data_IF_917692567069
#
_entry.id   IF_917692567069
#
_cell.length_a   1.000
_cell.length_b   1.000
_cell.length_c   1.000
_cell.angle_alpha   90.00
_cell.angle_beta   90.00
_cell.angle_gamma   90.00
#
_symmetry.space_group_name_H-M   'P 1'
#
loop_
_entity.id
_entity.type
_entity.pdbx_description
1 polymer ?
#
# COMPACT_ATOMS: atom_id res chain seq x y z
N UNK A 1 12.51 -11.34 -4.28
CA UNK A 1 11.71 -12.08 -4.95
C UNK A 1 11.59 -11.96 -6.12
N UNK A 2 11.16 -13.41 -6.88
CA UNK A 2 12.00 -13.36 -8.32
C UNK A 2 10.57 -12.88 -9.25
N UNK A 3 10.47 -12.65 -10.44
CA UNK A 3 9.55 -11.48 -11.20
C UNK A 3 8.19 -12.03 -11.30
N UNK A 4 8.26 -13.38 -10.88
CA UNK A 4 6.45 -13.87 -11.03
C UNK A 4 6.28 -13.89 -9.58
N UNK A 5 6.50 -14.56 -8.79
CA UNK A 5 5.86 -13.77 -7.67
C UNK A 5 5.96 -12.31 -7.33
N UNK A 6 6.50 -11.32 -7.66
CA UNK A 6 6.04 -9.98 -7.65
C UNK A 6 5.13 -9.25 -8.50
N UNK A 7 4.89 -10.29 -9.76
CA UNK A 7 3.33 -10.19 -10.35
C UNK A 7 2.53 -10.33 -9.84
N UNK A 8 2.62 -11.66 -9.21
CA UNK A 8 1.35 -12.18 -8.37
C UNK A 8 0.83 -11.21 -7.33
N UNK A 9 2.25 -11.14 -6.44
CA UNK A 9 1.64 -10.31 -5.41
C UNK A 9 1.25 -8.86 -5.87
N UNK A 10 1.63 -8.07 -6.68
CA UNK A 10 1.31 -7.40 -7.30
C UNK A 10 -0.82 -6.85 -7.70
N UNK A 11 -1.00 -8.58 -9.02
CA UNK A 11 -2.22 -8.58 -9.01
C UNK A 11 -2.99 -9.10 -7.94
N UNK A 12 -2.74 -9.38 -6.40
CA UNK A 12 -3.53 -9.68 -5.73
C UNK A 12 -3.78 -8.30 -4.82
N UNK A 13 -2.85 -7.71 -4.80
CA UNK A 13 -2.49 -6.03 -3.81
C UNK A 13 -3.73 -5.48 -5.05
N UNK A 14 -3.78 -4.86 -6.04
CA UNK A 14 -4.58 -4.72 -7.09
C UNK A 14 -6.32 -4.66 -6.76
N UNK A 15 -5.88 -6.31 -6.93
CA UNK A 15 -7.46 -7.03 -6.62
C UNK A 15 -8.20 -6.68 -5.36
N UNK A 16 -7.30 -6.46 -4.23
CA UNK A 16 -7.54 -6.35 -2.79
C UNK A 16 -8.18 -4.97 -2.97
N UNK A 17 -7.39 -4.07 -3.44
CA UNK A 17 -7.84 -2.73 -3.22
C UNK A 17 -9.05 -2.29 -3.95
N UNK A 18 -9.06 -3.08 -5.01
CA UNK A 18 -10.52 -2.88 -6.19
C UNK A 18 -11.56 -3.50 -5.11
N UNK A 19 -11.59 -4.52 -4.81
CA UNK A 19 -12.41 -5.21 -4.28
C UNK A 19 -13.25 -4.00 -2.57
N UNK A 20 -12.01 -3.55 -2.39
CA UNK A 20 -12.16 -2.49 -1.10
C UNK A 20 -13.19 -1.34 -1.64
N UNK A 21 -13.49 -1.10 -2.56
CA UNK A 21 -14.33 0.12 -3.16
C UNK A 21 -13.59 0.94 -3.88
N UNK A 22 -12.13 0.77 -4.45
CA UNK A 22 -11.14 1.72 -4.60
C UNK A 22 -11.18 1.75 -6.65
N UNK A 23 -11.10 2.93 -7.33
CA UNK A 23 -11.37 2.70 -8.68
C UNK A 23 -9.70 1.89 -9.19
N UNK A 24 -9.62 1.21 -10.43
CA UNK A 24 -8.35 1.00 -10.89
C UNK A 24 -7.50 1.99 -10.84
N UNK A 25 -7.55 3.20 -11.11
CA UNK A 25 -6.55 3.82 -10.98
C UNK A 25 -6.28 4.07 -9.63
N UNK A 26 -6.69 4.73 -8.63
CA UNK A 26 -6.65 4.58 -6.68
C UNK A 26 -6.09 3.28 -6.53
N UNK A 27 -6.69 2.33 -6.45
CA UNK A 27 -5.93 0.88 -6.18
C UNK A 27 -4.17 0.95 -6.88
N UNK A 28 -4.00 1.30 -8.03
CA UNK A 28 -2.64 1.26 -8.93
C UNK A 28 -1.61 1.96 -7.73
N UNK A 29 -2.69 3.63 -7.24
CA UNK A 29 -1.70 3.95 -6.74
C UNK A 29 -1.38 3.54 -4.84
N UNK A 30 -2.25 2.68 -4.43
CA UNK A 30 -2.20 2.11 -3.17
C UNK A 30 -1.21 1.08 -3.03
N UNK A 31 -0.85 0.05 -4.17
CA UNK A 31 -0.04 -0.90 -4.83
C UNK A 31 1.70 0.05 -5.18
N UNK A 32 1.38 1.17 -5.39
CA UNK A 32 2.57 2.20 -5.21
C UNK A 32 3.37 2.10 -4.52
N UNK A 33 2.40 2.32 -3.25
CA UNK A 33 2.70 2.43 -1.95
C UNK A 33 3.42 1.12 -1.44
N UNK A 34 2.70 -0.24 -1.59
CA UNK A 34 3.68 -1.44 -1.17
C UNK A 34 4.69 -1.92 -1.95
N UNK A 35 4.40 -1.26 -3.12
CA UNK A 35 6.10 -1.79 -4.68
C UNK A 35 7.36 -0.29 -3.48
N UNK A 36 7.20 0.80 -2.99
CA UNK A 36 8.43 1.66 -2.86
C UNK A 36 9.03 1.37 -1.28
N UNK A 37 7.62 0.84 -0.17
CA UNK A 37 8.39 0.64 1.07
C UNK A 37 8.66 -0.84 0.88
N UNK A 38 8.16 -1.74 0.55
CA UNK A 38 8.70 -3.40 0.69
C UNK A 38 9.03 -3.90 -0.83
N UNK A 39 9.01 -3.26 -2.11
CA UNK A 39 9.35 -4.02 -2.90
C UNK A 39 8.07 -5.25 -3.03
N UNK A 40 7.24 -5.22 -2.90
CA UNK A 40 5.71 -5.93 -2.06
C UNK A 40 6.26 -6.63 -1.20
N UNK A 41 6.78 -6.95 -0.24
CA UNK A 41 7.34 -8.24 0.24
C UNK A 41 6.68 -7.91 1.75
N UNK A 42 5.78 -9.15 1.68
CA UNK A 42 5.54 -8.83 3.49
C UNK A 42 6.04 -9.04 4.06
N UNK A 43 7.24 -9.78 4.26
CA UNK A 43 8.26 -10.51 5.33
C UNK A 43 9.62 -9.44 5.34
N UNK A 44 9.39 -7.93 4.42
CA UNK A 44 10.43 -6.87 4.91
C UNK A 44 10.08 -6.54 6.51
N UNK A 45 11.58 -6.27 6.54
CA UNK A 45 12.10 -5.68 7.77
C UNK A 45 12.93 -4.86 7.21
N UNK A 46 12.53 -3.36 8.10
CA UNK A 46 13.25 -2.27 7.91
C UNK A 46 13.91 -1.30 8.52
N UNK A 47 14.47 -0.32 8.95
CA UNK A 47 14.60 0.29 10.20
C UNK A 47 15.34 0.26 11.13
N UNK A 48 16.82 -0.78 10.90
CA UNK A 48 17.19 -1.61 11.47
C UNK A 48 16.20 -2.26 12.45
N UNK A 49 15.07 -2.81 12.03
CA UNK A 49 14.14 -3.96 12.93
C UNK A 49 12.92 -2.97 13.17
N UNK A 50 12.56 -1.77 13.20
CA UNK A 50 11.44 -1.24 13.40
C UNK A 50 10.37 -1.06 12.75
N UNK A 51 10.59 -1.55 11.41
CA UNK A 51 9.48 -1.35 10.45
C UNK A 51 8.94 -2.42 9.68
N UNK A 52 7.92 -3.22 9.55
CA UNK A 52 7.22 -4.12 9.62
C UNK A 52 6.41 -4.60 8.05
N UNK A 53 7.01 -5.70 7.70
CA UNK A 53 5.49 -5.78 6.32
C UNK A 53 5.56 -5.16 4.96
N UNK A 54 4.63 -5.08 4.51
CA UNK A 54 4.26 -4.88 3.15
C UNK A 54 4.37 -2.86 2.88
N UNK A 55 4.26 -2.49 3.96
CA UNK A 55 3.96 -0.87 3.91
C UNK A 55 4.88 -0.30 5.09
N UNK A 56 5.94 -1.17 5.62
CA UNK A 56 6.88 -0.97 6.96
C UNK A 56 6.33 -0.05 7.84
N UNK A 57 5.40 -0.76 8.87
CA UNK A 57 4.28 -0.01 9.66
C UNK A 57 5.97 -0.12 10.70
N UNK A 58 5.23 1.19 11.52
CA UNK A 58 6.59 1.50 12.82
C UNK A 58 5.30 1.32 14.11
N UNK A 59 5.95 0.71 15.23
CA UNK A 59 5.47 -0.08 16.25
C UNK A 59 4.34 0.55 16.65
N UNK A 60 3.90 2.32 17.13
CA UNK A 60 2.80 2.74 17.48
C UNK A 60 1.62 2.30 16.57
N UNK A 61 1.84 2.57 14.98
CA UNK A 61 0.72 2.36 13.65
C UNK A 61 0.14 0.44 14.29
N UNK A 62 1.40 -0.43 14.06
CA UNK A 62 1.68 -2.10 14.34
C UNK A 62 0.66 -2.25 15.58
N UNK A 63 0.62 -1.61 16.78
CA UNK A 63 0.33 -1.49 18.01
C UNK A 63 -1.38 -1.30 18.02
N UNK A 64 -1.59 -0.23 17.11
CA UNK A 64 -3.23 0.04 17.25
C UNK A 64 -3.73 -1.15 15.65
N UNK A 65 -3.01 -1.51 15.14
CA UNK A 65 -3.48 -2.25 14.32
C UNK A 65 -4.13 -3.38 15.10
N UNK A 66 -3.02 -4.18 15.92
CA UNK A 66 -3.47 -4.78 16.58
C UNK A 66 -4.65 -4.98 17.62
N UNK A 67 -4.94 -4.25 17.89
CA UNK A 67 -5.45 -3.75 18.77
C UNK A 67 -6.81 -3.80 18.57
N UNK A 68 -7.28 -3.24 17.28
CA UNK A 68 -8.58 -2.53 16.33
C UNK A 68 -8.66 -3.99 15.47
N UNK A 69 -8.05 -4.60 14.83
CA UNK A 69 -8.07 -5.89 13.70
C UNK A 69 -7.81 -7.15 14.38
N UNK A 70 -6.45 -7.07 15.22
CA UNK A 70 -6.00 -8.37 15.80
C UNK A 70 -5.14 -9.10 14.63
N UNK A 71 -4.63 -8.30 13.79
CA UNK A 71 -3.68 -7.85 12.94
C UNK A 71 -2.21 -7.92 13.80
N UNK A 72 -1.44 -8.91 14.05
CA UNK A 72 0.13 -8.94 14.79
C UNK A 72 1.38 -8.46 13.60
N UNK A 73 1.47 -7.19 13.18
CA UNK A 73 2.18 -7.14 11.68
C UNK A 73 3.80 -7.75 12.37
N UNK A 74 4.18 -7.71 13.33
CA UNK A 74 5.75 -7.98 13.75
C UNK A 74 5.50 -9.29 14.04
N UNK A 75 4.36 -10.08 13.60
CA UNK A 75 4.75 -11.73 13.44
C UNK A 75 4.79 -11.84 12.00
N UNK A 76 4.63 -10.58 11.03
CA UNK A 76 5.18 -10.46 9.53
C UNK A 76 3.86 -11.68 8.93
N UNK A 77 2.81 -11.09 8.94
CA UNK A 77 1.66 -11.99 8.94
C UNK A 77 1.46 -12.23 6.88
N UNK A 78 0.58 -13.39 6.34
CA UNK A 78 0.55 -13.45 4.98
C UNK A 78 0.02 -11.81 4.14
N UNK A 79 0.50 -11.98 3.64
CA UNK A 79 0.35 -10.78 2.42
C UNK A 79 -1.53 -10.22 2.27
N UNK A 80 -2.32 -11.06 2.78
CA UNK A 80 -4.00 -10.65 2.67
C UNK A 80 -4.09 -9.91 4.29
N UNK A 81 -3.57 -10.62 5.24
CA UNK A 81 -3.69 -10.22 6.20
C UNK A 81 -3.28 -8.67 6.70
N UNK A 82 -2.14 -8.60 6.32
CA UNK A 82 -1.28 -7.12 5.83
C UNK A 82 -2.61 -6.38 5.06
N UNK A 83 -2.97 -6.37 4.02
CA UNK A 83 -4.19 -5.97 3.30
C UNK A 83 -4.91 -5.33 4.04
N UNK A 84 -5.59 -6.26 4.44
CA UNK A 84 -6.53 -6.03 5.76
C UNK A 84 -5.99 -5.17 6.89
N UNK A 85 -5.38 -5.09 7.14
CA UNK A 85 -4.33 -4.12 8.06
C UNK A 85 -4.70 -2.61 7.98
N UNK A 86 -4.05 -2.70 6.67
CA UNK A 86 -3.54 -1.16 5.99
C UNK A 86 -5.12 -0.89 5.82
N UNK A 87 -6.32 -1.80 4.88
CA UNK A 87 -7.33 -0.90 5.23
C UNK A 87 -8.22 -0.46 6.60
N UNK A 88 -7.90 -1.57 7.48
CA UNK A 88 -8.60 -0.99 8.91
C UNK A 88 -8.05 0.05 9.24
N UNK A 89 -6.80 0.36 9.29
CA UNK A 89 -6.03 1.43 9.39
C UNK A 89 -6.53 2.97 8.73
N UNK A 90 -6.52 2.64 7.04
CA UNK A 90 -7.14 3.77 6.63
C UNK A 90 -8.44 4.21 7.29
N UNK A 91 -9.34 3.02 7.37
CA UNK A 91 -10.68 3.57 7.50
C UNK A 91 -10.83 3.80 8.98
N UNK A 92 -9.65 3.86 9.90
CA UNK A 92 -10.29 4.14 11.17
C UNK A 92 -9.48 5.26 11.73
N UNK A 93 -7.95 5.03 12.07
CA UNK A 93 -7.00 5.84 12.25
C UNK A 93 -6.11 7.14 11.64
N UNK A 94 -6.24 6.20 10.41
CA UNK A 94 -5.89 7.53 8.71
C UNK A 94 -7.49 7.49 7.61
N UNK A 95 -8.12 7.90 8.41
CA UNK A 95 -9.54 8.31 7.65
C UNK A 95 -8.76 9.66 6.50
N UNK A 96 -8.78 10.45 7.12
CA UNK A 96 -7.89 11.62 6.47
C UNK A 96 -7.42 11.34 5.16
N UNK A 97 -6.06 10.57 5.11
CA UNK A 97 -5.75 9.43 4.02
C UNK A 97 -6.37 9.38 2.76
N UNK A 98 -7.38 8.27 3.60
CA UNK A 98 -8.91 7.38 2.87
C UNK A 98 -9.41 8.19 2.20
N UNK A 99 -9.88 9.17 2.81
CA UNK A 99 -11.09 9.99 1.65
C UNK A 99 -9.99 10.73 0.67
N UNK A 100 -8.83 11.40 1.12
CA UNK A 100 -7.95 11.93 -0.08
C UNK A 100 -7.85 11.07 -1.44
N UNK A 101 -7.45 9.99 -0.99
CA UNK A 101 -7.30 8.49 -1.86
C UNK A 101 -8.37 8.07 -2.63
N UNK A 102 -9.58 8.07 -2.04
CA UNK A 102 -11.00 8.26 -2.98
C UNK A 102 -11.52 9.05 -3.68
N UNK A 103 -10.81 10.73 -3.40
CA UNK A 103 -11.29 11.85 -4.04
C UNK A 103 -10.09 11.67 -5.30
N UNK A 104 -9.56 10.94 -5.49
CA UNK A 104 -7.88 11.48 -6.19
C UNK A 104 -8.70 10.66 -7.80
N UNK A 105 -8.75 11.61 -8.67
CA UNK A 105 -8.78 10.83 -10.32
C UNK A 105 -7.81 9.85 -11.29
N UNK A 106 -6.86 10.20 -11.15
CA UNK A 106 -5.83 9.53 -11.29
C UNK A 106 -4.80 8.82 -10.49
N UNK A 107 -4.03 7.87 -11.22
CA UNK A 107 -3.22 6.92 -10.36
C UNK A 107 -2.28 7.80 -9.63
N UNK A 108 -1.60 8.62 -10.19
CA UNK A 108 -0.86 10.10 -10.09
C UNK A 108 -1.38 10.22 -8.37
N UNK A 109 -2.53 10.81 -9.02
CA UNK A 109 -3.13 11.29 -7.46
C UNK A 109 -3.44 10.78 -6.22
N UNK A 110 -3.79 9.28 -6.69
CA UNK A 110 -3.81 8.57 -5.71
C UNK A 110 -2.38 8.03 -4.94
N UNK A 111 -1.71 8.29 -5.72
CA UNK A 111 -0.17 7.38 -5.43
C UNK A 111 0.76 8.63 -4.25
N UNK A 112 0.55 10.36 -4.98
CA UNK A 112 0.62 11.02 -4.39
C UNK A 112 0.37 11.11 -3.14
N UNK A 113 -0.90 11.40 -3.03
CA UNK A 113 -2.23 11.79 -1.80
C UNK A 113 -1.96 10.15 -0.60
N UNK A 114 -1.77 8.65 -0.87
CA UNK A 114 -1.18 8.21 -0.37
C UNK A 114 -0.01 8.09 0.50
N UNK A 115 1.06 8.69 -0.55
CA UNK A 115 2.39 8.90 0.20
C UNK A 115 2.38 10.42 0.75
N UNK A 116 1.53 11.27 1.08
CA UNK A 116 1.58 12.51 1.48
C UNK A 116 0.91 12.47 2.62
N UNK A 117 -0.31 11.75 3.06
CA UNK A 117 -0.95 11.33 4.03
C UNK A 117 -0.98 10.41 4.72
N UNK A 118 -1.12 9.49 4.02
CA UNK A 118 -0.43 7.71 5.15
C UNK A 118 0.51 7.56 5.32
N UNK A 119 1.63 7.68 4.41
CA UNK A 119 3.01 7.37 4.93
C UNK A 119 3.86 8.34 5.24
N UNK A 120 3.36 9.47 5.17
CA UNK A 120 4.08 10.56 5.26
C UNK A 120 5.79 10.64 5.63
N UNK A 121 6.34 10.12 4.67
CA UNK A 121 8.11 10.28 4.64
C UNK A 121 8.38 11.72 4.56
N UNK A 122 9.73 11.74 5.05
CA UNK A 122 10.36 13.29 5.50
C UNK A 122 10.71 13.51 4.70
N UNK A 123 10.18 13.37 3.08
CA UNK A 123 10.63 14.16 1.95
C UNK A 123 9.82 14.29 0.94
N UNK A 124 8.95 15.76 0.90
CA UNK A 124 8.12 15.58 -0.34
C UNK A 124 8.30 14.83 -1.80
N UNK A 125 9.49 15.07 -2.05
CA UNK A 125 10.04 14.12 -3.26
C UNK A 125 9.66 12.99 -3.58
N UNK A 126 8.97 12.30 -2.61
CA UNK A 126 8.58 11.06 -2.42
C UNK A 126 7.12 10.61 -2.87
N UNK A 127 6.16 11.77 -2.91
CA UNK A 127 4.90 12.19 -3.17
C UNK A 127 4.70 12.00 -4.77
N UNK A 128 5.66 12.34 -5.32
CA UNK A 128 5.97 12.86 -6.77
C UNK A 128 6.24 11.35 -7.37
N UNK A 129 7.37 10.91 -6.92
CA UNK A 129 7.84 9.50 -7.18
C UNK A 129 6.42 8.56 -7.42
N UNK A 130 5.91 8.42 -5.92
CA UNK A 130 4.76 7.25 -5.71
C UNK A 130 3.79 7.68 -6.74
N UNK A 131 3.68 8.99 -6.95
CA UNK A 131 2.58 9.24 -8.03
C UNK A 131 2.95 8.55 -9.80
N UNK A 132 4.26 8.89 -10.32
CA UNK A 132 4.88 8.59 -10.99
C UNK A 132 4.75 6.73 -11.07
N UNK A 133 4.81 6.18 -9.65
CA UNK A 133 5.33 4.98 -9.75
C UNK A 133 3.70 3.99 -10.10
N UNK A 134 3.08 4.92 -9.74
CA UNK A 134 1.31 4.38 -10.02
C UNK A 134 0.96 3.99 -11.54
N UNK A 135 1.57 5.62 -12.02
CA UNK A 135 1.28 5.35 -13.25
C UNK A 135 1.91 4.50 -14.10
N UNK A 136 3.04 3.81 -13.60
CA UNK A 136 3.72 2.94 -14.19
C UNK A 136 2.87 1.31 -14.00
N UNK A 137 2.15 1.71 -12.92
CA UNK A 137 1.40 0.14 -12.02
C UNK A 137 0.13 0.03 -13.69
N UNK A 138 -0.51 1.33 -13.66
CA UNK A 138 -1.37 1.48 -14.79
C UNK A 138 -0.75 0.79 -16.14
N UNK A 139 0.12 1.22 -16.51
CA UNK A 139 0.78 0.85 -17.91
C UNK A 139 0.66 -0.73 -17.86
N UNK A 140 1.15 -1.01 -16.99
CA UNK A 140 1.98 -2.43 -16.88
C UNK A 140 0.51 -3.32 -16.65
N UNK A 141 -0.88 -2.93 -16.05
CA UNK A 141 -1.80 -3.88 -15.55
C UNK A 141 -2.89 -3.65 -17.39
N UNK A 142 -2.19 -2.48 -17.74
CA UNK A 142 -3.37 -2.23 -19.41
C UNK A 142 -2.53 -3.12 -20.11
N UNK A 143 -1.13 -3.61 -20.07
CA UNK A 143 -0.64 -4.47 -20.99
C UNK A 143 -0.79 -5.81 -20.57
N UNK A 144 -0.83 -5.67 -19.13
CA UNK A 144 -0.87 -7.60 -18.60
C UNK A 144 -2.49 -7.52 -17.47
N UNK A 145 -3.75 -7.35 -18.08
CA UNK A 145 -4.44 -7.36 -17.19
C UNK A 145 -4.45 -8.50 -16.78
N UNK A 146 -5.20 -7.90 -15.00
CA UNK A 146 -5.58 -9.22 -14.18
C UNK A 146 -6.66 -9.70 -14.77
N UNK A 147 -7.20 -11.17 -14.69
CA UNK A 147 -8.11 -11.90 -14.63
C UNK A 147 -8.84 -12.14 -13.61
#
# INVERSE_FOLDING_TARGET
>A
MDQKTYAASAAVILKFWRGAGLTFEQACGMLAQADAESSLDPKAVGDHGQAFGLQQWHGDRADAIKAGCGVDLRALPPLQDQLKAALWELTHTEKRAWIAIQNARTAYDAGYAACRFWERPGSPIQYARRGQKAEAWVTYFRKNPVT
#
